data_IF_732323346965
#
_entry.id   IF_732323346965
#
_cell.length_a   1.000
_cell.length_b   1.000
_cell.length_c   1.000
_cell.angle_alpha   90.00
_cell.angle_beta   90.00
_cell.angle_gamma   90.00
#
_symmetry.space_group_name_H-M   'P 1'
#
loop_
_entity.id
_entity.type
_entity.pdbx_description
1 polymer ?
#
# COMPACT_ATOMS: atom_id res chain seq x y z
N UNK A 1 -2.54 -16.43 7.07
CA UNK A 1 -1.49 -16.68 6.22
C UNK A 1 -0.30 -17.74 7.48
N UNK A 2 -0.37 -18.84 7.11
CA UNK A 2 0.23 -19.38 8.00
C UNK A 2 1.74 -19.42 7.20
N UNK A 3 2.25 -18.72 8.04
CA UNK A 3 4.04 -17.90 7.93
C UNK A 3 4.64 -18.66 9.56
N UNK A 4 5.81 -18.76 9.02
CA UNK A 4 6.59 -18.76 10.12
C UNK A 4 7.81 -17.61 10.47
N UNK A 5 7.86 -16.93 12.22
CA UNK A 5 8.73 -16.21 12.34
C UNK A 5 10.17 -15.93 10.99
N UNK A 6 10.34 -14.89 10.38
CA UNK A 6 11.00 -14.72 9.19
C UNK A 6 10.72 -14.82 7.94
N UNK A 7 9.34 -15.41 7.66
CA UNK A 7 8.85 -15.14 6.09
C UNK A 7 8.49 -14.38 5.57
N UNK A 8 8.40 -13.27 6.85
CA UNK A 8 7.26 -11.57 6.53
C UNK A 8 8.55 -10.73 6.87
N UNK A 9 8.88 -9.97 5.97
CA UNK A 9 9.64 -9.05 6.25
C UNK A 9 8.27 -7.88 6.99
N UNK A 10 8.58 -6.66 7.95
CA UNK A 10 7.69 -5.91 7.95
C UNK A 10 7.63 -4.88 8.69
N UNK A 11 6.97 -3.67 7.44
CA UNK A 11 7.11 -1.81 7.78
C UNK A 11 5.65 -1.73 7.98
N UNK A 12 5.70 -0.77 9.00
CA UNK A 12 4.69 0.05 9.67
C UNK A 12 4.94 1.36 9.71
N UNK A 13 3.71 2.07 9.24
CA UNK A 13 3.44 3.58 9.13
C UNK A 13 1.87 3.74 9.37
N UNK A 14 1.70 5.12 9.48
CA UNK A 14 0.30 5.39 9.34
C UNK A 14 -0.45 5.41 8.18
N UNK A 15 -1.70 4.82 8.48
CA UNK A 15 -2.33 4.39 7.08
C UNK A 15 -1.72 3.75 6.04
N UNK A 16 -0.46 3.19 6.25
CA UNK A 16 0.54 2.42 5.37
C UNK A 16 0.78 3.06 4.12
N UNK A 17 1.32 4.33 3.98
CA UNK A 17 1.35 5.69 2.77
C UNK A 17 3.17 4.70 2.35
N UNK A 18 3.17 5.17 1.12
CA UNK A 18 4.05 5.26 0.74
C UNK A 18 4.61 6.06 0.02
N UNK A 19 5.39 7.15 0.39
CA UNK A 19 6.03 8.39 -0.06
C UNK A 19 7.22 8.40 -0.71
N UNK A 20 8.36 8.91 -1.97
CA UNK A 20 9.63 8.66 -2.54
C UNK A 20 10.38 9.18 -1.78
N UNK A 21 9.86 10.19 -0.63
CA UNK A 21 11.06 10.94 0.17
C UNK A 21 10.75 10.37 1.52
N UNK A 22 10.18 9.54 1.83
CA UNK A 22 10.07 8.28 3.14
C UNK A 22 11.47 7.89 3.28
N UNK A 23 12.94 8.34 3.71
CA UNK A 23 13.98 7.67 3.86
C UNK A 23 14.22 6.21 4.44
N UNK A 24 12.95 6.05 5.33
CA UNK A 24 13.24 4.64 6.50
C UNK A 24 12.17 3.63 5.70
N UNK A 25 11.21 4.05 5.04
CA UNK A 25 10.80 2.77 3.93
C UNK A 25 11.28 2.97 2.76
N UNK A 26 11.82 3.82 2.19
CA UNK A 26 12.65 3.42 1.33
C UNK A 26 14.19 2.34 1.82
N UNK A 27 14.64 2.41 2.50
CA UNK A 27 15.90 1.92 3.11
C UNK A 27 15.40 0.36 3.52
N UNK A 28 13.86 0.21 3.79
CA UNK A 28 13.78 -0.92 3.70
C UNK A 28 12.93 -1.75 2.88
N UNK A 29 13.01 -1.30 2.11
CA UNK A 29 13.10 -1.67 0.29
C UNK A 29 13.82 -2.20 0.07
N UNK A 30 14.81 -1.16 0.17
CA UNK A 30 16.46 -1.58 -0.42
C UNK A 30 16.76 -2.92 0.55
N UNK A 31 16.60 -2.68 1.23
CA UNK A 31 17.25 -4.27 1.76
C UNK A 31 16.40 -5.14 1.72
N UNK A 32 14.95 -5.16 1.59
CA UNK A 32 14.09 -6.19 1.03
C UNK A 32 15.00 -6.66 -0.29
N UNK A 33 14.66 -6.18 -1.23
CA UNK A 33 14.85 -5.97 -2.78
C UNK A 33 16.27 -6.74 -2.70
N UNK A 34 17.12 -6.04 -2.76
CA UNK A 34 18.45 -6.32 -3.02
C UNK A 34 19.33 -7.25 -1.68
N UNK A 35 18.93 -7.62 -0.95
CA UNK A 35 19.40 -8.44 0.20
C UNK A 35 18.88 -9.41 0.19
N UNK A 36 17.67 -9.81 0.71
CA UNK A 36 16.44 -10.68 0.89
C UNK A 36 15.95 -11.06 -1.00
N UNK A 37 15.89 -10.35 -1.94
CA UNK A 37 15.45 -10.84 -2.65
C UNK A 37 14.12 -11.02 -2.69
N UNK A 38 13.38 -10.25 -2.07
CA UNK A 38 11.85 -10.95 -2.01
C UNK A 38 10.98 -10.86 -3.08
N UNK A 39 9.71 -12.08 -3.34
CA UNK A 39 9.50 -12.05 -4.07
C UNK A 39 7.89 -11.05 -4.16
N UNK A 40 7.60 -10.71 -3.18
CA UNK A 40 6.18 -10.13 -3.30
C UNK A 40 6.09 -9.00 -2.27
N UNK A 41 5.72 -7.42 -2.61
CA UNK A 41 5.55 -6.96 -1.66
C UNK A 41 4.06 -6.62 -1.72
N UNK A 42 3.53 -6.72 -0.01
CA UNK A 42 1.87 -6.62 -0.12
C UNK A 42 1.99 -4.96 0.72
N UNK A 43 1.13 -4.29 -0.45
CA UNK A 43 0.51 -3.04 0.61
C UNK A 43 -0.65 -4.03 1.57
N UNK A 44 -1.05 -3.78 2.86
CA UNK A 44 -1.76 -4.13 3.07
C UNK A 44 -2.19 -3.20 4.24
N UNK A 45 -3.92 -2.42 3.62
CA UNK A 45 -4.82 -1.72 4.41
C UNK A 45 -5.19 -2.40 5.19
N UNK A 46 -6.43 -1.64 5.86
CA UNK A 46 -7.12 -2.24 6.72
C UNK A 46 -8.42 -1.61 7.34
N UNK A 47 -9.82 -2.12 7.84
CA UNK A 47 -10.70 -1.36 7.99
C UNK A 47 -10.86 -0.69 9.03
N UNK A 48 -11.63 0.22 9.63
CA UNK A 48 -11.27 1.38 10.42
C UNK A 48 -9.71 1.77 10.66
N UNK A 49 -9.87 2.04 9.64
CA UNK A 49 -8.09 2.91 9.74
C UNK A 49 -8.14 4.19 10.35
N UNK A 50 -7.79 4.81 11.42
CA UNK A 50 -7.71 5.65 11.86
C UNK A 50 -7.20 6.86 11.15
N UNK A 51 -5.97 6.37 9.91
CA UNK A 51 -5.98 7.38 9.37
C UNK A 51 -6.44 7.81 8.09
N UNK A 52 -6.62 6.74 7.77
CA UNK A 52 -8.02 7.29 6.73
C UNK A 52 -8.61 7.75 7.32
N UNK A 53 -9.51 7.87 8.51
CA UNK A 53 -10.81 8.39 8.93
C UNK A 53 -10.22 9.89 9.39
N UNK A 54 -8.91 10.01 9.78
CA UNK A 54 -8.06 11.35 10.48
C UNK A 54 -8.38 12.17 8.73
N UNK A 55 -7.49 11.64 7.53
CA UNK A 55 -7.40 12.25 6.49
C UNK A 55 -9.33 12.88 5.65
N UNK A 56 -10.00 12.00 5.68
CA UNK A 56 -11.28 11.60 5.67
C UNK A 56 -11.82 12.73 6.13
N UNK A 57 -11.79 12.95 7.33
CA UNK A 57 -12.18 14.68 8.34
C UNK A 57 -11.46 15.48 7.77
N UNK A 58 -10.54 15.77 7.39
CA UNK A 58 -9.26 16.18 7.14
C UNK A 58 -9.75 16.97 5.88
N UNK A 59 -10.52 15.86 5.05
CA UNK A 59 -10.94 16.64 3.06
C UNK A 59 -11.90 17.54 3.46
N UNK A 60 -13.02 16.90 4.26
CA UNK A 60 -14.32 18.06 4.35
C UNK A 60 -13.81 19.39 5.26
N UNK A 61 -13.10 19.72 5.77
CA UNK A 61 -12.65 21.38 5.69
C UNK A 61 -12.21 22.19 4.82
N UNK A 62 -12.29 23.15 5.26
CA UNK A 62 -10.86 24.13 4.37
C UNK A 62 -9.63 24.19 4.32
N UNK A 63 -9.18 24.11 3.54
CA UNK A 63 -7.64 24.36 3.65
C UNK A 63 -7.16 25.07 4.81
N UNK A 64 -6.51 24.55 5.42
CA UNK A 64 -5.98 25.22 6.75
C UNK A 64 -3.99 24.77 6.26
N UNK A 65 -3.20 25.75 6.84
CA UNK A 65 -1.72 25.30 7.11
C UNK A 65 -1.59 24.15 7.79
N UNK A 66 -0.64 23.05 7.33
CA UNK A 66 -0.26 21.80 7.69
C UNK A 66 0.95 21.90 9.17
N UNK A 67 0.62 22.08 10.59
CA UNK A 67 1.61 22.85 11.51
C UNK A 67 1.69 21.64 12.07
N UNK A 68 0.79 20.48 12.36
CA UNK A 68 0.77 19.40 12.66
C UNK A 68 1.74 18.35 11.99
N UNK A 69 2.57 17.38 12.71
CA UNK A 69 2.79 16.35 12.12
C UNK A 69 2.34 15.52 10.81
N UNK A 70 1.37 15.02 11.77
CA UNK A 70 0.19 14.41 11.45
C UNK A 70 -0.72 15.11 9.68
N UNK A 71 -1.15 16.41 10.04
CA UNK A 71 -1.54 17.02 8.83
C UNK A 71 -0.51 16.65 7.99
N UNK A 72 0.76 17.38 8.09
CA UNK A 72 1.80 17.01 6.86
C UNK A 72 2.20 15.46 6.64
N UNK A 73 2.10 14.32 7.13
CA UNK A 73 2.13 13.15 6.98
C UNK A 73 1.03 12.82 6.23
N UNK A 74 -0.58 12.79 6.23
CA UNK A 74 -1.74 12.30 5.64
C UNK A 74 -1.96 13.38 4.56
N UNK A 75 -1.53 14.20 4.51
CA UNK A 75 -1.60 15.36 3.29
C UNK A 75 -1.87 14.58 2.09
N UNK A 76 -0.75 13.53 1.13
CA UNK A 76 -1.03 12.72 0.21
C UNK A 76 -2.96 11.81 0.38
N UNK A 77 -2.79 11.58 1.14
CA UNK A 77 -4.32 10.80 1.70
C UNK A 77 -5.67 11.73 1.65
N UNK A 78 -5.44 12.97 2.23
CA UNK A 78 -5.89 13.97 2.46
C UNK A 78 -6.53 14.37 1.13
N UNK A 79 -5.57 14.63 0.30
CA UNK A 79 -5.71 14.95 -1.55
C UNK A 79 -6.32 13.74 -2.26
N UNK A 80 -6.18 13.02 -1.57
CA UNK A 80 -6.88 11.71 -2.23
C UNK A 80 -8.35 11.77 -2.07
N UNK A 81 -8.75 11.60 -1.02
CA UNK A 81 -10.01 11.78 -0.15
C UNK A 81 -10.83 13.21 -0.79
N UNK A 82 -10.39 14.11 -1.06
CA UNK A 82 -10.51 15.14 -1.91
C UNK A 82 -11.01 15.31 -3.22
N UNK A 83 -10.26 14.14 -3.88
CA UNK A 83 -10.21 13.81 -5.28
C UNK A 83 -11.51 13.17 -5.29
N UNK A 84 -11.80 12.18 -4.42
CA UNK A 84 -12.71 11.17 -4.22
C UNK A 84 -14.22 11.93 -3.80
N UNK A 85 -14.59 13.33 -3.58
CA UNK A 85 -15.31 13.83 -3.19
C UNK A 85 -16.24 14.04 -4.64
N UNK A 86 -17.75 13.60 -3.95
CA UNK A 86 -18.44 14.11 -5.88
C UNK A 86 -19.74 15.27 -4.72
N UNK A 87 -20.94 15.27 -5.64
CA UNK A 87 -21.61 16.13 -5.50
C UNK A 87 -22.74 14.94 -4.38
N UNK A 88 -22.92 14.06 -4.33
CA UNK A 88 -23.19 13.14 -3.17
C UNK A 88 -22.71 13.35 -1.75
N UNK A 89 -21.42 13.73 -1.84
CA UNK A 89 -20.85 13.92 -0.58
C UNK A 89 -19.33 13.41 -1.12
N UNK A 90 -18.42 12.68 0.74
CA UNK A 90 -17.34 12.15 0.14
C UNK A 90 -17.20 10.98 0.35
N UNK A 91 -16.29 10.14 0.25
CA UNK A 91 -15.99 8.25 -0.46
C UNK A 91 -16.51 8.06 1.43
N UNK A 92 -17.21 6.27 0.80
CA UNK A 92 -16.80 5.68 2.10
C UNK A 92 -15.45 5.40 2.43
N UNK A 93 -15.34 5.56 4.16
CA UNK A 93 -14.08 4.83 4.96
C UNK A 93 -13.40 3.58 4.17
N UNK A 94 -14.41 2.96 3.97
CA UNK A 94 -13.77 1.51 3.25
C UNK A 94 -13.09 1.46 1.86
N UNK A 95 -14.20 2.64 1.03
CA UNK A 95 -13.33 2.95 -0.51
C UNK A 95 -12.13 3.66 -0.18
N UNK A 96 -12.43 4.78 0.58
CA UNK A 96 -11.11 5.11 0.57
C UNK A 96 -9.75 4.64 1.08
N UNK A 97 -10.26 3.62 2.06
CA UNK A 97 -9.02 2.35 2.33
C UNK A 97 -9.10 1.48 1.31
N UNK A 98 -9.29 1.05 0.47
CA UNK A 98 -9.42 0.46 -0.79
C UNK A 98 -8.29 1.34 -1.80
N UNK A 99 -8.59 2.62 -2.26
CA UNK A 99 -8.42 3.58 -3.03
C UNK A 99 -7.11 3.48 -2.45
N UNK A 100 -6.97 4.21 -1.08
CA UNK A 100 -5.30 4.38 -0.55
C UNK A 100 -4.38 3.32 -0.72
N UNK A 101 -5.06 1.82 -0.37
CA UNK A 101 -4.02 0.59 -0.79
C UNK A 101 -3.29 0.68 -2.44
N UNK A 102 -4.53 0.98 -3.36
CA UNK A 102 -4.61 0.64 -4.66
C UNK A 102 -3.31 2.16 -5.32
N UNK A 103 -3.50 3.53 -4.39
CA UNK A 103 -2.52 4.62 -4.88
C UNK A 103 -1.31 4.35 -4.12
N UNK A 104 -1.20 3.21 -3.12
CA UNK A 104 0.18 2.79 -2.45
C UNK A 104 0.61 1.88 -3.32
N UNK A 105 -0.07 0.97 -3.71
CA UNK A 105 0.84 -0.03 -5.23
C UNK A 105 0.99 0.67 -6.04
N UNK A 106 0.23 1.52 -6.93
CA UNK A 106 0.76 2.73 -7.79
C UNK A 106 1.95 3.37 -7.34
N UNK A 107 2.57 3.91 -6.11
CA UNK A 107 3.21 4.56 -6.10
C UNK A 107 4.46 3.68 -6.00
N UNK A 108 4.39 2.65 -5.18
CA UNK A 108 5.85 1.68 -5.15
C UNK A 108 6.42 1.30 -6.74
N UNK A 109 4.90 0.92 -7.60
CA UNK A 109 5.50 0.69 -8.57
C UNK A 109 5.89 1.61 -9.54
N UNK A 110 5.44 2.90 -9.40
CA UNK A 110 6.17 3.65 -9.76
C UNK A 110 7.79 4.13 -9.32
N UNK A 111 7.97 3.71 -7.79
CA UNK A 111 9.15 3.95 -7.22
C UNK A 111 10.98 3.40 -8.00
N UNK A 112 12.26 4.41 -7.66
CA UNK A 112 13.03 3.98 -8.36
C UNK A 112 13.17 2.66 -7.94
N UNK A 113 13.40 2.30 -6.67
CA UNK A 113 13.75 0.87 -5.82
C UNK A 113 12.84 -0.16 -6.62
N UNK A 114 11.01 -0.22 -7.15
CA UNK A 114 10.75 -1.37 -7.84
C UNK A 114 11.66 -1.23 -9.00
N UNK A 115 11.28 -0.05 -9.82
CA UNK A 115 11.88 -0.06 -11.47
C UNK A 115 13.27 -0.45 -11.28
N UNK A 116 14.10 -0.43 -10.49
CA UNK A 116 15.69 -1.10 -10.88
C UNK A 116 15.93 -2.71 -10.20
N UNK A 117 15.00 -2.74 -9.42
CA UNK A 117 14.55 -4.69 -8.77
C UNK A 117 14.26 -5.15 -10.64
N UNK A 118 13.45 -4.63 -11.14
CA UNK A 118 12.58 -5.00 -12.38
C UNK A 118 14.28 -5.07 -13.25
N UNK A 119 14.21 -4.23 -13.83
CA UNK A 119 15.55 -3.79 -14.54
C UNK A 119 16.69 -5.01 -14.27
N UNK A 120 16.81 -4.90 -13.04
CA UNK A 120 18.02 -6.19 -12.58
C UNK A 120 17.48 -7.70 -12.44
N UNK A 121 16.59 -7.06 -12.53
CA UNK A 121 15.87 -9.02 -12.34
C UNK A 121 15.10 -9.68 -13.46
N UNK A 122 14.72 -8.80 -14.32
CA UNK A 122 13.93 -8.92 -15.21
C UNK A 122 12.30 -9.56 -15.10
N UNK A 123 11.96 -10.51 -15.64
CA UNK A 123 10.68 -11.36 -15.63
C UNK A 123 10.69 -12.19 -13.76
N UNK A 124 12.01 -12.56 -13.12
CA UNK A 124 11.87 -12.58 -11.83
C UNK A 124 12.01 -11.35 -10.83
N UNK A 125 11.91 -10.21 -11.11
CA UNK A 125 11.54 -9.22 -10.26
C UNK A 125 10.38 -9.05 -9.23
N UNK A 126 10.17 -7.98 -8.28
CA UNK A 126 9.04 -8.35 -7.38
C UNK A 126 7.81 -8.00 -7.46
N UNK A 127 6.99 -8.46 -7.42
CA UNK A 127 5.03 -8.58 -7.60
C UNK A 127 5.17 -7.57 -6.25
N UNK A 128 4.04 -6.69 -6.98
CA UNK A 128 3.41 -5.89 -5.69
C UNK A 128 1.89 -5.58 -5.86
N UNK A 129 1.48 -6.15 -4.56
CA UNK A 129 0.22 -6.67 -4.07
C UNK A 129 -0.54 -5.82 -3.39
N UNK A 130 -2.06 -5.78 -3.63
CA UNK A 130 -2.85 -4.73 -3.06
C UNK A 130 -3.44 -5.06 -1.56
N UNK A 131 -4.01 -5.70 -0.98
CA UNK A 131 -4.42 -6.32 -0.04
C UNK A 131 -5.13 -5.07 1.23
N UNK A 132 -6.59 -5.93 1.55
CA UNK A 132 -7.34 -5.25 3.12
C UNK A 132 -8.23 -6.00 3.71
N UNK A 133 -7.19 -6.29 4.81
CA UNK A 133 -7.36 -6.54 6.37
C UNK A 133 -8.46 -6.48 7.22
N UNK A 134 -9.90 -7.50 6.95
CA UNK A 134 -11.36 -6.61 7.85
C UNK A 134 -10.94 -7.45 9.11
N UNK A 135 -10.89 -6.16 9.90
CA UNK A 135 -10.89 -6.50 11.36
C UNK A 135 -12.11 -7.26 12.21
N UNK A 136 -12.84 -6.91 11.34
CA UNK A 136 -14.35 -7.17 12.21
C UNK A 136 -14.73 -9.00 12.05
N UNK A 137 -13.83 -9.71 11.01
CA UNK A 137 -14.23 -11.04 10.82
C UNK A 137 -12.76 -11.86 10.83
N UNK A 138 -11.51 -10.79 10.92
CA UNK A 138 -10.41 -11.76 10.54
C UNK A 138 -9.93 -12.36 9.40
N UNK A 139 -10.73 -11.35 8.18
CA UNK A 139 -10.09 -11.97 7.01
C UNK A 139 -9.32 -10.96 6.08
N UNK A 140 -8.99 -11.66 5.11
CA UNK A 140 -7.84 -10.72 4.04
C UNK A 140 -8.61 -10.83 2.65
N UNK A 141 -9.13 -9.81 1.92
CA UNK A 141 -9.48 -9.65 0.42
C UNK A 141 -8.33 -8.89 -0.25
N UNK A 142 -7.96 -9.52 -1.48
CA UNK A 142 -7.25 -9.21 -2.39
C UNK A 142 -8.00 -8.24 -3.28
N UNK A 143 -7.96 -7.12 -3.79
CA UNK A 143 -8.59 -6.10 -4.08
C UNK A 143 -8.28 -6.43 -6.03
N UNK A 144 -7.32 -7.21 -6.32
CA UNK A 144 -6.90 -7.99 -7.29
C UNK A 144 -5.75 -7.13 -8.68
N UNK A 145 -5.50 -5.93 -8.30
CA UNK A 145 -4.73 -4.77 -8.11
C UNK A 145 -3.02 -5.47 -8.59
N UNK A 146 -2.77 -6.92 -8.31
CA UNK A 146 -1.16 -7.26 -8.10
C UNK A 146 -0.59 -6.99 -9.50
N UNK A 147 0.82 -6.64 -9.46
CA UNK A 147 1.83 -6.41 -10.93
C UNK A 147 3.04 -6.53 -10.43
N UNK A 148 3.35 -7.49 -11.35
CA UNK A 148 4.61 -7.98 -11.55
C UNK A 148 5.74 -6.60 -12.87
N UNK A 149 6.86 -7.59 -12.73
CA UNK A 149 7.69 -7.04 -14.03
C UNK A 149 6.57 -6.87 -15.50
N UNK A 150 7.51 -5.93 -16.49
CA UNK A 150 7.02 -6.47 -18.22
C UNK A 150 7.33 -7.92 -18.37
N UNK A 151 6.41 -8.51 -18.61
CA UNK A 151 6.48 -9.62 -19.30
C UNK A 151 6.29 -10.87 -18.47
N UNK A 152 6.23 -10.56 -17.55
CA UNK A 152 6.25 -11.41 -15.99
C UNK A 152 5.11 -12.13 -16.11
N UNK A 153 4.39 -13.30 -16.46
CA UNK A 153 3.24 -14.30 -16.34
C UNK A 153 2.80 -13.80 -14.81
N UNK A 154 1.20 -13.59 -14.79
CA UNK A 154 0.79 -12.95 -13.65
C UNK A 154 0.40 -14.42 -13.26
N UNK A 155 1.06 -14.34 -12.27
CA UNK A 155 0.76 -16.00 -11.45
C UNK A 155 -0.16 -16.24 -11.05
N UNK A 156 -0.32 -17.76 -11.96
CA UNK A 156 -1.49 -18.89 -11.38
C UNK A 156 -1.87 -18.44 -10.25
N UNK A 157 -3.08 -18.14 -9.66
CA UNK A 157 -3.57 -18.53 -7.94
C UNK A 157 -2.31 -19.08 -7.19
N UNK A 158 -1.88 -18.78 -6.37
CA UNK A 158 -0.87 -19.73 -5.26
C UNK A 158 -2.24 -20.21 -4.86
N UNK A 159 -3.15 -20.89 -4.55
CA UNK A 159 -4.00 -21.72 -4.06
C UNK A 159 -2.48 -22.17 -2.74
N UNK A 160 -3.28 -22.32 -1.65
CA UNK A 160 -2.21 -22.63 -0.99
C UNK A 160 -2.29 -24.14 -0.74
N UNK A 161 -1.51 -25.03 -1.11
CA UNK A 161 -1.45 -26.49 -1.09
C UNK A 161 -1.53 -26.47 0.72
N UNK A 162 -2.85 -26.82 0.60
CA UNK A 162 -3.12 -27.12 2.29
C UNK A 162 -2.60 -28.21 2.30
N UNK A 163 -1.31 -28.10 3.66
CA UNK A 163 -1.22 -29.38 4.56
C UNK A 163 -1.81 -30.05 5.32
#
# INVERSE_FOLDING_TARGET
>A
MGSTPGDIFVHRGIANLYTPGDDSMNAVLMIALINFKVKHIIVAGHSNCVGCQTALRSSMLPPVPETQAIQRYLKPLTQLARAMTTEDGPPSLDLLVEENVAQQVRNLLASQVVQDDWKRRGQYGVTVHGWVYQLENGTIRDLGISQGPPDSKPGKKILPKLF
#
